data_IF_011627150742
#
_entry.id   IF_011627150742
#
_cell.length_a   1.000
_cell.length_b   1.000
_cell.length_c   1.000
_cell.angle_alpha   90.00
_cell.angle_beta   90.00
_cell.angle_gamma   90.00
#
_symmetry.space_group_name_H-M   'P 1'
#
loop_
_entity.id
_entity.type
_entity.pdbx_description
1 polymer ?
#
# COMPACT_ATOMS: atom_id res chain seq x y z
N UNK A 1 -0.68 -8.65 15.78
CA UNK A 1 0.29 -6.80 16.31
C UNK A 1 -0.16 -5.84 16.15
N UNK A 2 -0.05 -4.27 15.97
CA UNK A 2 -0.39 -3.63 15.17
C UNK A 2 1.51 -3.25 14.60
N UNK A 3 2.05 -3.84 14.45
CA UNK A 3 3.49 -3.70 14.68
C UNK A 3 3.56 -4.80 13.45
N UNK A 4 3.24 -6.09 13.08
CA UNK A 4 2.68 -6.66 12.56
C UNK A 4 2.18 -6.30 10.95
N UNK A 5 0.89 -5.55 11.08
CA UNK A 5 -0.38 -5.02 10.34
C UNK A 5 0.51 -3.54 9.75
N UNK A 6 1.53 -3.21 10.00
CA UNK A 6 2.66 -2.22 9.74
C UNK A 6 3.94 -2.94 8.81
N UNK A 7 4.17 -3.97 9.23
CA UNK A 7 5.51 -4.95 8.87
C UNK A 7 4.69 -4.95 7.46
N UNK A 8 3.36 -5.69 6.81
CA UNK A 8 2.67 -5.94 5.65
C UNK A 8 2.89 -4.97 4.90
N UNK A 9 2.13 -3.92 5.34
CA UNK A 9 2.06 -2.38 4.75
C UNK A 9 3.28 -2.19 4.03
N UNK A 10 4.34 -1.37 4.73
CA UNK A 10 5.31 -0.88 4.13
C UNK A 10 6.34 -1.98 3.29
N UNK A 11 6.06 -3.01 3.79
CA UNK A 11 6.67 -3.78 2.70
C UNK A 11 5.88 -4.71 1.63
N UNK A 12 4.82 -4.33 1.24
CA UNK A 12 3.62 -4.41 0.14
C UNK A 12 4.20 -3.28 -0.67
N UNK A 13 4.10 -1.74 0.13
CA UNK A 13 4.65 -0.53 -0.32
C UNK A 13 5.87 -0.44 -0.81
N UNK A 14 6.77 -1.35 -0.37
CA UNK A 14 8.09 -1.17 -0.82
C UNK A 14 8.31 -1.90 -2.29
N UNK A 15 7.30 -2.76 -2.33
CA UNK A 15 7.43 -4.23 -3.67
C UNK A 15 6.85 -2.93 -4.89
N UNK A 16 5.86 -2.45 -4.42
CA UNK A 16 4.85 -1.48 -5.30
C UNK A 16 6.36 -0.32 -5.75
N UNK A 17 6.97 0.05 -5.33
CA UNK A 17 7.97 1.28 -5.37
C UNK A 17 9.05 1.15 -5.56
N UNK A 18 9.93 0.01 -5.89
CA UNK A 18 10.88 -0.82 -6.04
C UNK A 18 10.54 -1.44 -7.68
N UNK A 19 9.73 -1.63 -8.06
CA UNK A 19 9.26 -2.51 -9.27
C UNK A 19 8.62 -1.43 -10.06
N UNK A 20 7.84 -0.62 -9.66
CA UNK A 20 7.73 1.06 -10.49
C UNK A 20 8.68 1.89 -11.02
N UNK A 21 9.45 1.74 -10.26
CA UNK A 21 10.77 2.41 -10.34
C UNK A 21 11.62 1.76 -11.32
N UNK A 22 12.00 0.58 -10.94
CA UNK A 22 13.15 0.16 -12.07
C UNK A 22 12.16 -0.28 -13.52
N UNK A 23 10.63 -0.12 -13.21
CA UNK A 23 10.02 -0.02 -14.66
C UNK A 23 10.32 0.89 -15.40
N UNK A 24 9.85 2.40 -14.79
CA UNK A 24 10.31 3.95 -15.16
C UNK A 24 11.94 4.04 -15.72
N UNK A 25 12.99 3.35 -14.74
CA UNK A 25 14.31 3.43 -15.01
C UNK A 25 14.39 2.49 -16.23
N UNK A 26 13.85 1.60 -16.98
CA UNK A 26 13.97 0.75 -18.59
C UNK A 26 14.99 -0.54 -17.52
N UNK A 27 15.18 -0.58 -15.91
CA UNK A 27 15.82 -1.56 -15.86
C UNK A 27 15.16 -2.94 -16.31
N UNK A 28 14.17 -3.36 -16.07
CA UNK A 28 13.46 -4.70 -16.21
C UNK A 28 12.30 -4.47 -17.81
N UNK A 29 12.71 -5.38 -18.73
CA UNK A 29 11.93 -5.38 -19.65
C UNK A 29 10.62 -6.23 -20.35
N UNK A 30 10.13 -6.48 -19.22
CA UNK A 30 8.53 -7.27 -19.15
C UNK A 30 7.73 -5.87 -18.84
N UNK A 31 8.30 -4.36 -18.31
CA UNK A 31 7.50 -3.00 -18.22
C UNK A 31 8.31 -1.91 -18.26
N UNK A 32 7.24 -0.59 -18.64
CA UNK A 32 8.22 0.63 -18.94
C UNK A 32 7.49 1.27 -18.26
N UNK A 33 7.26 2.50 -18.90
CA UNK A 33 6.58 4.14 -18.54
C UNK A 33 4.79 3.93 -18.64
N UNK A 34 4.52 4.51 -17.94
CA UNK A 34 3.04 4.63 -18.29
C UNK A 34 2.61 4.94 -19.99
N UNK A 35 1.99 4.32 -20.74
CA UNK A 35 1.65 4.88 -22.02
C UNK A 35 0.47 5.51 -21.72
N UNK A 36 -0.63 5.96 -21.13
CA UNK A 36 -2.03 6.35 -20.94
C UNK A 36 -1.96 7.69 -21.00
N UNK A 37 -0.76 8.32 -20.51
CA UNK A 37 -0.60 9.49 -20.42
C UNK A 37 0.54 10.65 -21.30
N UNK A 38 -0.46 10.98 -22.45
CA UNK A 38 0.12 11.44 -23.59
C UNK A 38 -0.37 12.42 -23.96
N UNK A 39 0.49 14.00 -24.16
CA UNK A 39 -0.48 14.93 -25.33
C UNK A 39 -0.76 15.99 -24.31
N UNK A 40 -1.81 17.06 -24.86
CA UNK A 40 -1.87 18.03 -23.77
C UNK A 40 -2.51 17.54 -22.98
N UNK A 41 -2.68 18.33 -21.77
CA UNK A 41 -3.56 17.96 -20.30
C UNK A 41 -3.43 19.19 -20.12
N UNK A 42 -4.80 19.47 -18.88
CA UNK A 42 -5.22 20.90 -18.45
C UNK A 42 -5.14 20.60 -16.60
N UNK A 43 -4.60 21.35 -15.98
CA UNK A 43 -4.71 21.32 -14.60
C UNK A 43 -5.15 22.63 -13.78
N UNK A 44 -5.55 22.57 -12.64
CA UNK A 44 -5.63 23.67 -11.93
C UNK A 44 -4.66 25.37 -12.03
N UNK A 45 -3.45 24.67 -12.21
CA UNK A 45 -2.48 25.60 -12.36
C UNK A 45 -2.19 25.96 -14.30
N UNK A 46 -2.93 25.21 -15.04
CA UNK A 46 -2.90 25.96 -16.43
C UNK A 46 -2.73 24.49 -17.49
N UNK A 47 -2.22 24.91 -18.24
CA UNK A 47 -2.50 23.77 -20.30
C UNK A 47 -0.75 23.25 -19.51
N UNK A 48 -0.66 22.23 -20.01
CA UNK A 48 0.78 21.69 -20.17
C UNK A 48 0.70 20.47 -21.10
N UNK A 49 1.84 19.66 -21.60
CA UNK A 49 2.11 18.56 -22.17
C UNK A 49 2.77 17.76 -21.28
N UNK A 50 1.76 16.44 -21.50
CA UNK A 50 2.37 14.96 -21.22
C UNK A 50 3.73 14.56 -21.71
N UNK A 51 4.98 14.50 -21.16
CA UNK A 51 6.07 13.48 -21.87
C UNK A 51 6.93 13.02 -20.97
N UNK A 52 8.05 12.89 -21.09
CA UNK A 52 9.29 11.42 -20.74
C UNK A 52 8.73 10.54 -20.25
N UNK A 53 8.56 9.84 -19.04
CA UNK A 53 8.32 8.80 -18.27
C UNK A 53 7.31 8.98 -17.48
N UNK A 54 6.66 8.65 -17.14
CA UNK A 54 4.99 8.70 -16.42
C UNK A 54 5.69 7.52 -15.63
N UNK A 55 5.47 7.26 -14.18
CA UNK A 55 5.64 6.01 -13.89
C UNK A 55 4.11 5.26 -13.71
N UNK A 56 4.44 3.49 -14.09
CA UNK A 56 3.86 3.04 -14.50
C UNK A 56 2.87 2.12 -12.61
N UNK A 57 2.20 2.83 -12.29
CA UNK A 57 1.97 2.90 -10.51
C UNK A 57 1.24 1.31 -10.75
N UNK A 58 0.55 0.90 -11.68
CA UNK A 58 -0.79 0.58 -11.35
C UNK A 58 0.11 -1.18 -12.12
N UNK A 59 0.80 -1.13 -12.79
CA UNK A 59 1.63 -2.17 -13.04
C UNK A 59 2.34 -2.71 -11.63
N UNK A 60 2.81 -1.68 -10.68
CA UNK A 60 3.83 -2.24 -9.48
C UNK A 60 2.75 -2.70 -9.01
N UNK A 61 1.45 -2.19 -8.45
CA UNK A 61 0.33 -2.72 -7.60
C UNK A 61 -0.03 -4.30 -8.47
N UNK A 62 -0.11 -3.95 -9.74
CA UNK A 62 -0.37 -5.80 -10.00
C UNK A 62 0.61 -7.05 -9.52
N UNK A 63 1.59 -6.15 -9.91
CA UNK A 63 3.13 -7.18 -9.44
C UNK A 63 3.21 -7.44 -8.12
N UNK A 64 2.88 -6.51 -6.90
CA UNK A 64 2.86 -6.40 -5.34
C UNK A 64 1.52 -7.20 -5.58
N UNK A 65 0.78 -7.37 -5.84
CA UNK A 65 -0.64 -7.90 -4.84
C UNK A 65 -0.80 -9.47 -5.91
N UNK A 66 0.28 -9.77 -7.09
CA UNK A 66 0.29 -11.23 -7.48
C UNK A 66 1.72 -12.07 -6.55
N UNK A 67 2.75 -11.27 -6.38
CA UNK A 67 3.41 -11.78 -5.02
C UNK A 67 3.73 -11.81 -3.82
N UNK A 68 3.11 -10.81 -3.47
CA UNK A 68 3.57 -10.38 -1.88
C UNK A 68 1.81 -11.50 -1.54
N UNK A 69 0.89 -11.38 -1.92
CA UNK A 69 -0.18 -11.90 -1.65
C UNK A 69 -0.37 -13.29 -1.82
N UNK A 70 0.62 -13.87 -2.78
CA UNK A 70 0.57 -15.34 -3.06
C UNK A 70 0.41 -15.95 -1.88
N UNK A 71 1.24 -16.00 -0.56
CA UNK A 71 0.86 -17.11 -0.06
C UNK A 71 -0.45 -16.52 0.52
N UNK A 72 -0.71 -15.79 1.26
CA UNK A 72 -1.59 -15.28 1.92
C UNK A 72 -3.26 -15.83 1.16
N UNK A 73 -2.78 -15.89 0.15
CA UNK A 73 -4.61 -16.53 -0.66
C UNK A 73 -4.39 -18.08 -1.00
N UNK A 74 -3.64 -18.76 0.23
CA UNK A 74 -3.25 -20.55 0.04
C UNK A 74 -4.22 -20.53 1.55
N UNK A 75 -4.40 -19.98 2.42
CA UNK A 75 -4.78 -19.69 3.29
C UNK A 75 -6.04 -18.65 3.83
N UNK A 76 -7.11 -19.81 4.44
CA UNK A 76 -8.50 -18.86 4.26
C UNK A 76 -8.85 -18.60 6.12
N UNK A 77 -8.07 -17.82 6.54
CA UNK A 77 -7.79 -17.67 8.24
C UNK A 77 -7.73 -16.03 8.19
N UNK A 78 -8.16 -15.81 9.33
CA UNK A 78 -8.35 -14.42 9.90
C UNK A 78 -6.99 -13.37 9.72
N UNK A 79 -5.64 -14.20 10.09
CA UNK A 79 -4.77 -14.02 9.91
C UNK A 79 -4.26 -13.11 8.23
N UNK A 80 -4.54 -14.16 7.82
CA UNK A 80 -4.19 -14.07 6.28
C UNK A 80 -5.38 -12.83 5.79
N UNK A 81 -6.40 -12.66 5.96
CA UNK A 81 -7.41 -11.97 5.85
C UNK A 81 -6.83 -10.13 6.42
N UNK A 82 -6.25 -10.49 7.10
CA UNK A 82 -5.84 -9.14 7.93
C UNK A 82 -4.50 -8.89 6.87
N UNK A 83 -3.99 -9.73 6.88
CA UNK A 83 -2.13 -9.33 5.91
C UNK A 83 -2.78 -8.84 4.50
N UNK A 84 -3.61 -9.64 4.16
CA UNK A 84 -4.09 -9.12 2.58
C UNK A 84 -4.73 -7.82 2.55
N UNK A 85 -5.92 -7.33 3.62
CA UNK A 85 -6.35 -6.09 4.12
C UNK A 85 -4.85 -4.75 3.50
N UNK A 86 -4.04 -4.91 4.99
CA UNK A 86 -2.86 -4.29 5.22
C UNK A 86 -1.87 -4.17 4.09
N UNK A 87 -1.63 -5.66 3.33
CA UNK A 87 -0.73 -5.12 2.43
C UNK A 87 -1.56 -4.22 1.10
N UNK A 88 -2.74 -4.59 0.93
CA UNK A 88 -3.53 -3.60 -0.07
C UNK A 88 -3.33 -2.39 0.53
N UNK A 89 -3.42 -1.83 1.56
CA UNK A 89 -3.34 -0.06 2.45
C UNK A 89 -2.35 0.02 2.02
N UNK A 90 -0.85 -0.53 2.11
CA UNK A 90 0.16 -0.32 1.64
C UNK A 90 0.37 0.19 0.37
N UNK A 91 0.06 -0.64 -0.72
CA UNK A 91 0.02 -0.31 -2.10
C UNK A 91 -0.74 0.77 -2.37
N UNK A 92 -1.72 0.99 -1.75
CA UNK A 92 -2.68 2.14 -1.84
C UNK A 92 -2.06 3.43 -1.39
N UNK A 93 -1.47 3.37 -0.44
CA UNK A 93 -0.18 4.81 0.29
C UNK A 93 0.62 5.18 -1.05
N UNK A 94 1.38 3.93 -1.80
CA UNK A 94 2.16 4.63 -2.72
C UNK A 94 1.20 5.61 -3.73
N UNK A 95 0.18 5.02 -4.25
CA UNK A 95 -0.33 5.33 -5.19
C UNK A 95 -1.49 7.02 -4.75
N UNK A 96 -1.43 7.16 -3.42
CA UNK A 96 -1.98 8.01 -2.87
C UNK A 96 -0.87 9.38 -2.85
N UNK A 97 0.43 8.83 -3.22
CA UNK A 97 1.81 10.25 -3.62
C UNK A 97 2.20 10.29 -4.81
N UNK A 98 1.07 9.36 -5.85
CA UNK A 98 1.74 10.14 -6.81
C UNK A 98 1.94 11.45 -7.20
N UNK A 99 2.47 12.22 -7.88
CA UNK A 99 2.46 13.60 -8.08
C UNK A 99 3.00 13.69 -9.62
N UNK A 100 2.53 15.39 -9.95
CA UNK A 100 3.15 15.62 -11.50
C UNK A 100 4.39 16.37 -10.95
N UNK A 101 4.98 15.74 -11.96
CA UNK A 101 6.42 16.74 -11.91
C UNK A 101 6.28 17.45 -13.34
N UNK A 102 7.09 18.95 -13.26
CA UNK A 102 6.81 19.62 -14.55
C UNK A 102 8.03 20.45 -15.00
N UNK A 103 8.83 20.16 -15.82
CA UNK A 103 9.23 20.85 -17.14
C UNK A 103 8.73 20.60 -18.57
N UNK A 104 8.47 19.32 -18.93
CA UNK A 104 7.33 18.82 -19.65
C UNK A 104 6.90 17.75 -18.44
N UNK A 105 5.69 17.56 -18.56
CA UNK A 105 4.95 16.70 -17.77
C UNK A 105 4.97 15.31 -17.14
N UNK A 106 4.89 14.86 -16.14
CA UNK A 106 4.99 13.16 -16.12
C UNK A 106 4.35 12.79 -14.87
N UNK A 107 3.95 11.96 -14.20
CA UNK A 107 3.27 11.49 -12.96
C UNK A 107 4.80 10.16 -13.11
N UNK A 108 4.88 11.05 -11.66
CA UNK A 108 6.39 10.25 -10.59
C UNK A 108 5.27 9.99 -9.52
N UNK A 109 6.33 8.94 -8.30
CA UNK A 109 5.95 8.27 -7.42
C UNK A 109 6.66 9.44 -6.48
N UNK A 110 6.13 9.58 -5.26
CA UNK A 110 6.58 10.73 -4.35
C UNK A 110 7.81 9.91 -3.75
N UNK A 111 8.98 10.71 -2.97
CA UNK A 111 9.83 10.11 -2.14
C UNK A 111 9.33 9.29 -0.96
N UNK A 112 9.93 7.88 -1.21
CA UNK A 112 8.95 6.56 -0.27
C UNK A 112 8.95 6.96 1.29
N UNK A 113 9.66 8.15 1.72
CA UNK A 113 9.51 8.46 2.64
C UNK A 113 8.11 9.15 3.40
N UNK A 114 7.51 9.88 2.67
CA UNK A 114 6.00 10.14 2.62
C UNK A 114 5.37 8.82 2.48
N UNK A 115 4.96 7.77 2.23
CA UNK A 115 4.39 6.72 1.93
C UNK A 115 4.88 6.12 3.69
N UNK A 116 6.09 5.66 3.85
CA UNK A 116 6.64 5.61 5.54
C UNK A 116 5.56 6.01 5.81
N UNK A 117 5.80 7.55 6.33
CA UNK A 117 5.35 9.24 7.30
C UNK A 117 3.88 8.64 7.36
N UNK A 118 2.90 8.17 6.31
CA UNK A 118 1.97 7.78 6.24
C UNK A 118 1.14 6.39 6.75
N UNK A 119 1.81 5.87 6.74
CA UNK A 119 2.07 4.22 6.97
C UNK A 119 2.03 4.52 8.62
N UNK A 120 3.37 5.12 9.04
CA UNK A 120 3.58 5.56 10.63
C UNK A 120 2.37 5.94 11.36
N UNK A 121 1.84 6.92 10.65
CA UNK A 121 0.27 7.73 11.04
C UNK A 121 -0.52 6.85 10.95
N UNK A 122 -0.95 5.72 10.13
CA UNK A 122 -1.95 5.02 10.47
C UNK A 122 -1.70 3.51 10.59
N UNK A 123 -0.26 3.16 11.09
CA UNK A 123 0.01 2.04 12.73
C UNK A 123 -0.52 2.66 13.85
N UNK A 124 0.35 4.33 14.49
CA UNK A 124 -0.99 4.92 15.55
C UNK A 124 -2.15 5.05 15.93
N UNK A 125 -2.83 4.59 14.46
CA UNK A 125 -4.48 4.40 14.72
C UNK A 125 -5.04 3.45 14.26
N UNK A 126 -4.18 2.31 14.15
CA UNK A 126 -4.61 1.03 13.76
C UNK A 126 -6.12 0.63 14.31
N UNK A 127 -6.95 -0.10 13.78
CA UNK A 127 -8.10 -0.38 14.35
C UNK A 127 -8.05 -2.32 14.66
N UNK A 128 -8.55 -2.14 15.74
CA UNK A 128 -8.35 -3.87 16.33
C UNK A 128 -9.60 -4.04 15.84
N UNK A 129 -9.52 -5.70 15.06
CA UNK A 129 -10.68 -6.13 14.61
C UNK A 129 -10.48 -7.74 14.37
N UNK A 130 -12.12 -8.18 14.42
CA UNK A 130 -12.56 -9.45 14.78
C UNK A 130 -13.06 -10.13 13.05
N UNK A 131 -12.76 -11.67 13.02
CA UNK A 131 -13.49 -11.18 12.09
C UNK A 131 -14.73 -12.07 11.90
N UNK A 132 -15.75 -11.98 11.21
CA UNK A 132 -17.17 -12.01 10.90
C UNK A 132 -17.30 -13.65 11.26
N UNK A 133 -18.54 -13.65 11.47
CA UNK A 133 -19.38 -14.95 11.43
C UNK A 133 -19.11 -15.69 10.20
N UNK A 134 -19.31 -14.72 8.85
CA UNK A 134 -19.35 -16.17 7.83
C UNK A 134 -18.05 -15.65 7.26
N UNK A 135 -17.20 -15.63 7.40
CA UNK A 135 -15.31 -15.54 7.65
C UNK A 135 -15.23 -14.63 6.31
N UNK A 136 -16.01 -13.66 5.77
CA UNK A 136 -15.56 -13.13 4.52
C UNK A 136 -14.76 -11.74 4.78
N UNK A 137 -15.04 -11.31 6.42
CA UNK A 137 -14.24 -10.06 6.38
C UNK A 137 -14.41 -9.68 7.80
N UNK A 138 -13.85 -8.60 8.26
CA UNK A 138 -13.85 -8.02 9.49
C UNK A 138 -15.43 -7.03 10.21
N UNK A 139 -15.03 -7.11 11.67
CA UNK A 139 -15.76 -6.69 12.17
C UNK A 139 -14.57 -5.85 13.03
N UNK A 140 -15.06 -4.42 13.13
CA UNK A 140 -14.30 -3.56 14.10
C UNK A 140 -14.45 -4.15 16.02
N UNK A 141 -13.42 -4.57 17.15
CA UNK A 141 -14.02 -4.83 17.74
C UNK A 141 -14.35 -3.94 19.15
N UNK A 142 -14.20 -2.78 18.97
CA UNK A 142 -14.93 -1.93 19.44
C UNK A 142 -16.37 -1.52 18.75
N UNK A 143 -17.64 -1.78 19.40
CA UNK A 143 -18.93 -1.14 19.06
C UNK A 143 -18.77 -0.09 18.84
N UNK A 144 -18.58 0.95 19.49
CA UNK A 144 -18.81 2.44 19.25
C UNK A 144 -17.75 3.19 18.29
N UNK A 145 -17.79 2.42 17.62
CA UNK A 145 -16.35 2.59 16.28
C UNK A 145 -17.01 2.79 14.78
N UNK A 146 -17.76 4.00 15.05
CA UNK A 146 -19.09 4.22 13.52
C UNK A 146 -18.32 4.44 11.95
N UNK A 147 -17.00 4.20 11.83
CA UNK A 147 -16.09 4.30 10.74
C UNK A 147 -15.87 2.82 10.07
N UNK A 148 -15.50 2.49 8.64
CA UNK A 148 -15.21 1.30 8.27
C UNK A 148 -13.62 1.66 8.16
N UNK A 149 -12.89 0.97 8.15
CA UNK A 149 -11.28 0.75 8.42
C UNK A 149 -10.78 0.44 7.14
N UNK A 150 -11.49 1.57 6.04
CA UNK A 150 -10.82 1.01 4.50
C UNK A 150 -10.00 1.01 4.03
N UNK A 151 -9.69 1.88 4.89
CA UNK A 151 -7.99 2.87 4.46
C UNK A 151 -6.89 2.59 5.76
N UNK A 152 -7.46 2.35 6.93
CA UNK A 152 -6.60 1.91 8.28
C UNK A 152 -5.96 0.99 8.23
N UNK A 153 -5.08 0.45 8.58
CA UNK A 153 -4.29 -0.89 9.32
C UNK A 153 -5.14 -1.56 10.41
N UNK A 154 -5.27 -2.67 9.78
CA UNK A 154 -5.92 -3.91 10.83
C UNK A 154 -5.22 -4.48 11.78
N UNK A 155 -5.89 -4.66 12.87
CA UNK A 155 -4.67 -5.84 13.92
C UNK A 155 -6.04 -6.85 14.68
N UNK A 156 -5.46 -8.42 15.09
CA UNK A 156 -6.30 -9.20 15.50
C UNK A 156 -6.07 -9.66 16.72
N UNK A 157 -4.29 -9.21 17.02
CA UNK A 157 -3.77 -9.67 18.33
C UNK A 157 -3.37 -8.82 18.93
N UNK A 158 -3.22 -8.16 20.01
CA UNK A 158 -2.80 -7.21 20.78
C UNK A 158 -1.02 -7.46 20.79
N UNK A 159 -0.33 -6.25 21.19
CA UNK A 159 1.00 -6.52 21.19
C UNK A 159 2.03 -7.26 22.57
N UNK A 160 2.50 -7.72 22.20
CA UNK A 160 3.26 -8.04 23.57
C UNK A 160 3.56 -7.09 24.36
N UNK A 161 4.27 -7.60 25.12
CA UNK A 161 5.51 -6.49 26.37
C UNK A 161 7.28 -6.29 26.05
N UNK A 162 7.36 -5.63 24.85
CA UNK A 162 8.58 -5.48 24.52
C UNK A 162 9.28 -5.24 25.45
N UNK A 163 9.46 -4.72 26.59
CA UNK A 163 10.31 -4.90 27.53
C UNK A 163 11.13 -6.60 27.98
N UNK A 164 9.66 -7.64 27.69
CA UNK A 164 10.16 -8.23 28.38
C UNK A 164 10.51 -9.57 27.49
N UNK A 165 11.90 -10.54 27.40
CA UNK A 165 12.37 -11.23 26.49
C UNK A 165 11.13 -12.36 26.25
N UNK A 166 10.76 -12.52 25.31
CA UNK A 166 10.04 -13.70 24.79
C UNK A 166 11.01 -14.56 24.74
N UNK A 167 10.88 -15.55 25.38
CA UNK A 167 11.83 -17.14 25.41
C UNK A 167 10.74 -17.87 24.03
N UNK A 168 9.64 -18.00 23.79
CA UNK A 168 9.19 -18.49 23.04
C UNK A 168 9.41 -18.37 20.99
N UNK A 169 9.85 -16.85 20.76
CA UNK A 169 10.24 -16.54 19.48
C UNK A 169 10.72 -17.42 18.50
#
# INVERSE_FOLDING_TARGET
SREAAFVYAISSAGVVYAITRACSQGELKICGCDTHRRGRASDEEGDFDWGGCSDNINYGIKFAKAFVDARERMVKDARALMNLHNNRCGRMAVKRFMKTECKTCWLAMSDFRRTGDYLRKKYNTAVEVTMNQDGSGFMVADRDYKRTPKNDLVYIENSPDYCLMDRSA
#
